data_IF_324197073676
#
_entry.id   IF_324197073676
#
_cell.length_a   1.000
_cell.length_b   1.000
_cell.length_c   1.000
_cell.angle_alpha   90.00
_cell.angle_beta   90.00
_cell.angle_gamma   90.00
#
_symmetry.space_group_name_H-M   'P 1'
#
loop_
_entity.id
_entity.type
_entity.pdbx_description
1 polymer ?
#
# COMPACT_ATOMS: atom_id res chain seq x y z
N UNK A 1 -3.94 2.60 -33.53
CA UNK A 1 -4.68 3.46 -32.83
C UNK A 1 -3.96 4.62 -33.19
N UNK A 2 -4.80 6.28 -33.53
CA UNK A 2 -3.73 7.28 -33.94
C UNK A 2 -3.64 8.03 -32.77
N UNK A 3 -2.25 8.47 -32.53
CA UNK A 3 -1.59 9.02 -31.07
C UNK A 3 -1.92 10.34 -31.24
N UNK A 4 -2.91 11.04 -32.43
CA UNK A 4 -3.46 12.63 -32.23
C UNK A 4 -5.01 12.57 -31.48
N UNK A 5 -5.63 11.52 -31.59
CA UNK A 5 -6.94 11.13 -31.73
C UNK A 5 -7.25 11.82 -29.84
N UNK A 6 -6.71 11.48 -28.65
CA UNK A 6 -7.04 11.78 -27.63
C UNK A 6 -5.95 13.55 -27.32
N UNK A 7 -5.42 13.84 -28.12
CA UNK A 7 -4.92 15.13 -27.42
C UNK A 7 -5.39 16.31 -28.65
N UNK A 8 -5.71 15.63 -29.54
CA UNK A 8 -6.81 16.66 -30.58
C UNK A 8 -8.09 16.86 -29.38
N UNK A 9 -8.97 15.78 -28.66
CA UNK A 9 -9.93 15.61 -27.96
C UNK A 9 -9.76 16.64 -26.90
N UNK A 10 -8.44 16.68 -26.69
CA UNK A 10 -7.87 17.13 -24.97
C UNK A 10 -8.12 18.75 -25.78
N UNK A 11 -7.58 19.00 -26.32
CA UNK A 11 -7.31 20.46 -26.86
C UNK A 11 -8.69 21.21 -27.69
N UNK A 12 -9.49 20.67 -27.60
CA UNK A 12 -11.44 20.70 -28.49
C UNK A 12 -11.95 21.31 -26.65
N UNK A 13 -11.44 20.22 -25.56
CA UNK A 13 -11.80 20.14 -23.77
C UNK A 13 -10.83 20.73 -23.38
N UNK A 14 -9.97 22.26 -24.30
CA UNK A 14 -9.92 23.47 -23.51
C UNK A 14 -8.21 23.42 -23.33
N UNK A 15 -7.59 22.33 -22.75
CA UNK A 15 -6.09 22.03 -22.72
C UNK A 15 -4.97 23.08 -23.44
N UNK A 16 -4.52 23.82 -22.72
CA UNK A 16 -3.37 24.45 -23.73
C UNK A 16 -2.35 23.96 -24.56
N UNK A 17 -1.49 24.11 -25.52
CA UNK A 17 -0.79 23.47 -26.75
C UNK A 17 0.17 23.12 -25.72
N UNK A 18 0.87 24.10 -24.45
CA UNK A 18 1.97 23.66 -23.34
C UNK A 18 1.62 22.32 -22.32
N UNK A 19 0.08 22.39 -21.86
CA UNK A 19 0.10 21.31 -21.04
C UNK A 19 0.20 20.21 -22.37
N UNK A 20 -0.19 20.29 -23.49
CA UNK A 20 -0.03 18.98 -24.18
C UNK A 20 1.04 18.49 -25.02
N UNK A 21 2.26 19.54 -24.92
CA UNK A 21 3.43 19.12 -25.07
C UNK A 21 3.87 17.71 -24.93
N UNK A 22 4.42 17.02 -25.64
CA UNK A 22 4.59 15.62 -25.57
C UNK A 22 6.31 16.06 -25.67
N UNK A 23 7.11 15.11 -24.58
CA UNK A 23 8.63 14.82 -24.18
C UNK A 23 8.94 13.67 -24.27
N UNK A 24 10.11 13.60 -25.25
CA UNK A 24 10.82 12.20 -25.70
C UNK A 24 11.74 11.57 -23.83
N UNK A 25 11.86 12.87 -23.11
CA UNK A 25 12.75 12.57 -22.16
C UNK A 25 11.77 11.85 -20.70
N UNK A 26 10.34 12.87 -21.36
CA UNK A 26 9.09 12.34 -20.14
C UNK A 26 8.71 10.98 -20.48
N UNK A 27 8.81 11.07 -21.58
CA UNK A 27 8.06 8.93 -21.82
C UNK A 27 9.36 8.15 -21.58
N UNK A 28 10.65 8.23 -21.65
CA UNK A 28 11.43 7.88 -21.58
C UNK A 28 11.74 7.35 -19.82
N UNK A 29 11.30 8.71 -18.84
CA UNK A 29 11.47 8.64 -17.50
C UNK A 29 10.18 7.95 -16.98
N UNK A 30 9.31 8.25 -17.30
CA UNK A 30 7.41 7.61 -17.07
C UNK A 30 7.37 5.86 -17.81
N UNK A 31 8.22 5.40 -18.73
CA UNK A 31 8.40 4.25 -19.40
C UNK A 31 8.82 3.01 -18.38
N UNK A 32 9.52 3.86 -17.20
CA UNK A 32 10.23 2.55 -15.93
C UNK A 32 9.04 3.63 -14.33
N UNK A 33 9.08 2.20 -13.53
CA UNK A 33 8.72 2.52 -12.18
C UNK A 33 10.13 1.48 -11.08
N UNK A 34 9.84 1.76 -9.89
CA UNK A 34 10.54 0.36 -9.42
C UNK A 34 10.37 -0.80 -9.40
N UNK A 35 9.77 -1.08 -10.65
CA UNK A 35 9.86 -2.89 -10.78
C UNK A 35 10.78 -3.10 -11.97
N UNK A 36 11.18 -4.16 -12.53
CA UNK A 36 11.85 -4.56 -13.75
C UNK A 36 11.67 -3.96 -15.23
N UNK A 37 10.19 -3.93 -15.15
CA UNK A 37 9.45 -3.32 -16.44
C UNK A 37 9.96 -1.84 -16.76
N UNK A 38 9.46 -2.30 -18.29
CA UNK A 38 10.08 -1.08 -19.24
C UNK A 38 8.67 -1.15 -20.10
N UNK A 39 7.96 0.06 -20.32
CA UNK A 39 6.87 0.10 -21.33
C UNK A 39 6.48 1.43 -21.44
N UNK A 40 6.83 1.79 -22.87
CA UNK A 40 6.81 3.38 -23.20
C UNK A 40 5.77 3.87 -23.39
N UNK A 41 5.30 4.44 -22.97
CA UNK A 41 3.90 5.20 -23.11
C UNK A 41 3.57 5.98 -24.64
N UNK A 42 2.48 5.71 -25.43
CA UNK A 42 2.37 6.64 -26.45
C UNK A 42 2.05 8.18 -26.51
N UNK A 43 1.40 8.65 -25.43
CA UNK A 43 1.22 10.02 -24.72
C UNK A 43 1.39 10.28 -23.33
N UNK A 44 1.94 11.14 -22.24
CA UNK A 44 2.07 11.59 -21.39
C UNK A 44 1.42 13.05 -21.05
N UNK A 45 0.83 12.78 -20.08
CA UNK A 45 0.18 14.28 -19.44
C UNK A 45 0.26 14.86 -18.37
N UNK A 46 0.37 16.16 -17.73
CA UNK A 46 0.08 15.74 -16.16
C UNK A 46 -1.02 16.66 -15.88
N UNK A 47 -2.08 16.07 -14.94
CA UNK A 47 -3.16 16.74 -14.39
C UNK A 47 -3.02 17.17 -12.87
N UNK A 48 -3.65 18.59 -12.72
CA UNK A 48 -3.46 19.77 -12.13
C UNK A 48 -4.76 19.84 -10.32
N UNK A 49 -6.13 19.03 -10.94
CA UNK A 49 -7.03 19.14 -10.73
C UNK A 49 -8.01 18.09 -10.56
N UNK A 50 -8.90 17.64 -10.26
CA UNK A 50 -10.31 17.05 -10.74
C UNK A 50 -10.49 16.71 -12.14
N UNK A 51 -10.95 18.13 -12.01
CA UNK A 51 -11.78 18.24 -13.14
C UNK A 51 -10.87 18.48 -14.98
N UNK A 52 -9.80 18.11 -14.78
CA UNK A 52 -8.93 17.83 -15.55
C UNK A 52 -8.87 16.83 -15.83
N UNK A 53 -8.60 15.70 -14.46
CA UNK A 53 -8.89 14.38 -14.57
C UNK A 53 -9.96 13.92 -15.30
N UNK A 54 -11.18 14.34 -14.75
CA UNK A 54 -12.39 14.17 -15.45
C UNK A 54 -12.56 14.80 -16.97
N UNK A 55 -11.68 15.58 -17.42
CA UNK A 55 -11.92 15.62 -19.22
C UNK A 55 -10.99 14.91 -20.03
N UNK A 56 -9.75 14.12 -19.29
CA UNK A 56 -9.17 13.48 -19.61
C UNK A 56 -9.73 12.20 -19.59
N UNK A 57 -10.37 11.83 -18.53
CA UNK A 57 -10.89 10.24 -19.11
C UNK A 57 -12.14 10.29 -20.14
N UNK A 58 -13.04 11.38 -19.83
CA UNK A 58 -13.89 11.88 -21.14
C UNK A 58 -13.17 11.41 -22.36
N UNK A 59 -12.05 11.87 -22.56
CA UNK A 59 -11.60 12.04 -24.17
C UNK A 59 -11.05 10.92 -24.32
N UNK A 60 -10.65 10.29 -23.28
CA UNK A 60 -9.77 9.01 -23.48
C UNK A 60 -10.78 8.16 -23.59
N UNK A 61 -12.03 7.65 -23.24
CA UNK A 61 -13.32 7.24 -23.32
C UNK A 61 -13.68 7.60 -24.89
N UNK A 62 -13.81 8.52 -25.27
CA UNK A 62 -14.31 8.75 -26.42
C UNK A 62 -13.57 8.53 -27.67
N UNK A 63 -11.85 8.36 -27.53
CA UNK A 63 -11.31 7.67 -28.37
C UNK A 63 -10.84 6.72 -28.42
N UNK A 64 -11.06 5.41 -27.14
CA UNK A 64 -10.67 4.53 -26.91
C UNK A 64 -9.25 4.53 -26.13
N UNK A 65 -8.97 5.55 -25.44
CA UNK A 65 -7.28 5.65 -25.44
C UNK A 65 -7.34 4.48 -24.03
N UNK A 66 -6.11 3.91 -23.63
CA UNK A 66 -6.01 3.20 -22.86
C UNK A 66 -5.54 4.71 -21.11
N UNK A 67 -5.75 4.51 -20.37
CA UNK A 67 -5.29 5.61 -19.32
C UNK A 67 -4.31 4.82 -18.31
N UNK A 68 -3.32 4.72 -17.74
CA UNK A 68 -2.73 4.41 -16.51
C UNK A 68 -2.20 5.90 -15.65
N UNK A 69 -2.67 5.94 -14.59
CA UNK A 69 -2.46 6.47 -13.49
C UNK A 69 -0.80 6.52 -12.83
N UNK A 70 -0.34 7.40 -12.68
CA UNK A 70 0.94 7.50 -11.98
C UNK A 70 1.17 8.54 -11.61
N UNK A 71 1.80 7.81 -10.19
CA UNK A 71 1.83 9.04 -8.99
C UNK A 71 3.46 8.95 -8.19
N UNK A 72 3.77 8.33 -7.30
CA UNK A 72 4.80 8.09 -6.93
C UNK A 72 5.82 7.20 -7.48
N UNK A 73 5.52 6.18 -8.66
CA UNK A 73 6.43 5.04 -9.63
C UNK A 73 6.79 4.14 -8.18
N UNK A 74 6.44 4.08 -6.91
CA UNK A 74 6.95 3.09 -5.99
C UNK A 74 6.32 1.65 -6.36
N UNK A 75 5.56 1.45 -7.32
CA UNK A 75 4.90 -0.28 -7.54
C UNK A 75 6.32 -0.97 -8.22
N UNK A 76 6.43 -2.06 -7.61
CA UNK A 76 7.61 -3.75 -7.82
C UNK A 76 6.82 -4.36 -8.75
N UNK A 77 5.39 -4.18 -9.42
CA UNK A 77 5.22 -4.82 -10.05
C UNK A 77 4.45 -4.25 -11.54
N UNK A 78 5.11 -3.20 -11.85
CA UNK A 78 4.29 -2.50 -13.16
C UNK A 78 3.21 -1.65 -13.12
N UNK A 79 2.74 -1.61 -12.06
CA UNK A 79 1.24 -1.31 -12.10
C UNK A 79 1.44 0.46 -12.87
N UNK A 80 2.22 1.44 -12.72
CA UNK A 80 2.32 2.45 -12.57
C UNK A 80 2.62 2.64 -14.20
N UNK A 81 3.07 1.43 -15.52
CA UNK A 81 3.02 1.46 -16.97
C UNK A 81 1.77 1.61 -17.49
N UNK A 82 1.94 1.65 -18.72
CA UNK A 82 0.92 1.88 -19.79
C UNK A 82 1.44 2.44 -21.12
N UNK A 83 0.89 1.70 -22.00
CA UNK A 83 1.54 1.76 -23.69
C UNK A 83 0.17 2.85 -24.31
N UNK A 84 -0.38 3.26 -23.61
CA UNK A 84 -1.60 4.69 -23.75
C UNK A 84 -0.87 5.84 -23.47
N UNK A 85 -1.97 6.21 -22.73
CA UNK A 85 -1.48 7.60 -22.07
C UNK A 85 -1.73 7.64 -20.55
N UNK A 86 -0.12 7.56 -20.35
CA UNK A 86 0.15 7.69 -18.81
C UNK A 86 -0.10 8.93 -18.88
N UNK A 87 -0.70 9.24 -17.44
CA UNK A 87 -1.33 10.66 -16.84
C UNK A 87 -0.70 10.77 -15.09
N UNK A 88 0.41 11.69 -14.80
CA UNK A 88 0.91 12.23 -13.87
C UNK A 88 0.00 12.83 -12.77
N UNK A 89 -0.59 12.02 -11.51
CA UNK A 89 -1.21 13.15 -10.55
C UNK A 89 -0.30 13.35 -9.19
N UNK A 90 0.71 13.12 -9.26
CA UNK A 90 1.78 13.98 -8.28
C UNK A 90 2.10 15.32 -7.79
N UNK A 91 2.42 15.63 -9.16
CA UNK A 91 2.83 16.80 -9.28
C UNK A 91 1.61 18.28 -8.82
N UNK A 92 0.18 17.72 -9.46
CA UNK A 92 -0.98 18.37 -9.07
C UNK A 92 -1.99 18.20 -7.85
N UNK A 93 -1.61 17.13 -7.54
CA UNK A 93 -2.41 16.92 -6.11
C UNK A 93 -1.49 16.91 -5.05
N UNK A 94 -1.61 17.79 -4.50
CA UNK A 94 -0.37 17.80 -2.83
C UNK A 94 -0.88 18.53 -1.89
N UNK A 95 -2.73 18.74 -2.10
CA UNK A 95 -3.26 19.00 -0.44
C UNK A 95 -3.64 18.53 0.73
N UNK A 96 -3.44 18.31 1.47
CA UNK A 96 -4.09 18.22 2.90
C UNK A 96 -5.74 19.07 2.75
N UNK A 97 -6.54 18.62 2.52
CA UNK A 97 -7.69 19.36 2.16
C UNK A 97 -8.63 19.71 3.68
N UNK A 98 -8.31 18.63 4.34
CA UNK A 98 -9.27 19.19 5.63
C UNK A 98 -8.69 17.87 6.90
N UNK A 99 -8.09 18.50 7.93
CA UNK A 99 -7.91 17.73 9.32
C UNK A 99 -8.92 17.65 10.68
N UNK A 100 -9.66 16.37 10.80
CA UNK A 100 -10.05 16.38 12.04
C UNK A 100 -9.74 15.40 12.88
N UNK A 101 -10.21 14.88 13.95
CA UNK A 101 -9.80 14.42 15.42
C UNK A 101 -9.77 12.93 15.23
N UNK A 102 -10.56 12.26 14.37
CA UNK A 102 -10.91 10.94 13.91
C UNK A 102 -10.37 10.64 12.60
N UNK A 103 -10.24 11.63 11.22
CA UNK A 103 -10.05 11.51 10.00
C UNK A 103 -9.22 12.57 9.34
N UNK A 104 -8.59 12.16 8.22
CA UNK A 104 -8.09 13.61 7.01
C UNK A 104 -8.44 13.06 5.77
N UNK A 105 -8.62 14.36 5.10
CA UNK A 105 -9.00 14.39 3.58
C UNK A 105 -8.21 14.99 3.24
N UNK A 106 -7.31 14.04 1.61
CA UNK A 106 -5.89 14.87 1.20
C UNK A 106 -6.48 14.31 0.13
N UNK A 107 -5.79 14.82 -0.92
CA UNK A 107 -5.52 14.48 -2.21
C UNK A 107 -4.75 13.68 -2.86
N UNK A 108 -4.85 12.76 -4.00
CA UNK A 108 -3.81 11.39 -3.83
C UNK A 108 -2.30 11.47 -4.02
N UNK A 109 -1.93 12.63 -4.44
CA UNK A 109 -0.43 13.06 -4.78
C UNK A 109 0.43 13.21 -3.47
N UNK A 110 -0.32 13.47 -2.27
CA UNK A 110 0.25 13.74 -1.02
C UNK A 110 0.85 12.14 -1.06
N UNK A 111 2.15 12.29 -0.58
CA UNK A 111 2.97 11.41 -0.04
C UNK A 111 2.33 10.61 1.71
N UNK A 112 2.28 9.28 1.60
CA UNK A 112 1.95 9.48 3.52
C UNK A 112 3.08 9.97 4.15
N UNK A 113 4.22 9.81 3.62
CA UNK A 113 5.55 10.34 4.96
C UNK A 113 5.11 12.04 4.89
N UNK A 114 4.49 12.68 4.03
CA UNK A 114 4.09 14.00 4.41
C UNK A 114 2.92 14.52 5.03
N UNK A 115 2.18 13.10 4.71
CA UNK A 115 0.88 13.12 5.63
C UNK A 115 0.87 12.74 7.26
N UNK A 116 1.62 12.17 7.19
CA UNK A 116 1.80 11.46 8.78
C UNK A 116 2.86 13.18 9.06
N UNK A 117 3.28 13.82 8.49
CA UNK A 117 3.79 14.82 9.14
C UNK A 117 2.95 15.56 9.58
N UNK A 118 1.70 15.83 8.65
CA UNK A 118 1.13 17.26 9.22
C UNK A 118 0.08 16.25 10.47
N UNK A 119 0.03 15.33 10.60
CA UNK A 119 -0.35 14.71 11.57
C UNK A 119 0.11 14.45 12.98
N UNK A 120 1.64 15.07 13.00
CA UNK A 120 2.60 14.46 14.08
C UNK A 120 1.90 15.18 15.34
N UNK A 121 2.16 16.75 15.11
CA UNK A 121 1.10 17.54 15.85
C UNK A 121 0.17 16.96 16.88
N UNK A 122 -0.92 16.29 16.27
CA UNK A 122 -1.82 15.21 16.82
C UNK A 122 -1.50 14.18 17.48
N UNK A 123 -0.50 13.81 17.45
CA UNK A 123 -0.04 11.89 17.49
C UNK A 123 -1.07 11.00 16.84
N UNK A 124 -1.08 11.33 15.62
CA UNK A 124 -1.78 10.60 14.65
C UNK A 124 -1.25 10.76 13.53
N UNK A 125 -1.73 9.16 13.07
CA UNK A 125 -0.68 8.81 11.92
C UNK A 125 -2.13 8.42 10.76
N UNK A 126 -2.02 8.06 9.52
CA UNK A 126 -2.97 7.16 8.57
C UNK A 126 -2.33 5.91 9.02
N UNK A 127 -3.44 4.89 8.51
CA UNK A 127 -2.97 2.90 8.31
C UNK A 127 -2.23 2.98 7.65
N UNK A 128 -2.05 2.68 6.63
CA UNK A 128 -1.16 2.45 5.79
C UNK A 128 0.53 2.73 5.70
N UNK A 129 0.98 1.70 5.83
CA UNK A 129 2.65 2.15 6.40
C UNK A 129 3.72 1.58 6.08
N UNK A 130 3.25 1.45 4.05
CA UNK A 130 4.95 0.77 3.49
C UNK A 130 6.49 1.06 3.50
N UNK A 131 7.15 0.03 3.44
CA UNK A 131 8.09 0.71 3.27
C UNK A 131 8.62 1.56 2.41
N UNK A 132 7.74 1.73 1.65
CA UNK A 132 8.23 2.96 0.84
C UNK A 132 7.63 4.37 0.64
N UNK A 133 7.17 4.81 2.38
CA UNK A 133 5.96 5.47 2.93
C UNK A 133 6.90 7.28 2.34
N UNK A 134 8.27 7.31 2.39
CA UNK A 134 8.46 8.60 1.59
C UNK A 134 8.14 8.74 0.16
N UNK A 135 8.11 7.87 -0.37
CA UNK A 135 7.70 7.95 -2.27
C UNK A 135 6.39 7.17 -2.53
N UNK A 136 5.53 6.34 -1.98
CA UNK A 136 4.38 6.36 -1.93
C UNK A 136 3.32 7.54 -1.66
N UNK A 137 2.16 7.79 -2.36
CA UNK A 137 1.21 8.71 -2.13
C UNK A 137 0.27 7.97 -1.71
N UNK A 138 -0.95 8.87 -1.29
CA UNK A 138 -1.86 8.31 -0.32
C UNK A 138 -2.96 7.27 -1.86
N UNK A 139 -3.06 7.79 -2.97
CA UNK A 139 -3.64 7.70 -4.01
C UNK A 139 -3.06 5.94 -4.43
N UNK A 140 -1.63 6.35 -4.80
CA UNK A 140 -1.24 4.97 -4.78
C UNK A 140 -1.34 3.98 -3.73
N UNK A 141 -1.61 4.33 -2.53
CA UNK A 141 -1.46 3.26 -1.39
C UNK A 141 -3.10 2.99 -1.24
N UNK A 142 -3.96 3.87 -1.47
CA UNK A 142 -5.36 2.79 -1.66
C UNK A 142 -5.47 2.37 -2.73
N UNK A 143 -5.10 2.68 -4.01
CA UNK A 143 -5.02 1.77 -5.24
C UNK A 143 -4.66 0.67 -5.79
N UNK A 144 -3.13 0.45 -4.49
CA UNK A 144 -2.79 -0.90 -3.97
C UNK A 144 -3.22 -1.57 -2.73
N UNK A 145 -4.34 -0.92 -2.37
CA UNK A 145 -4.63 -1.78 -0.60
C UNK A 145 -3.65 -2.05 0.06
N UNK A 146 -2.11 -0.86 -0.24
CA UNK A 146 -0.77 -1.25 0.90
C UNK A 146 -1.33 -1.06 1.64
N UNK A 147 -0.60 -2.20 2.43
CA UNK A 147 -0.45 -2.17 4.38
C UNK A 147 1.39 -1.79 4.23
N UNK A 148 1.65 -2.43 5.34
CA UNK A 148 3.27 -2.09 5.87
C UNK A 148 3.57 -3.09 6.96
N UNK A 149 4.25 -3.07 7.67
CA UNK A 149 5.01 -3.60 8.59
C UNK A 149 3.58 -3.43 10.23
N UNK A 150 2.94 -2.29 10.60
CA UNK A 150 2.61 -2.22 11.57
C UNK A 150 1.28 -2.53 11.52
N UNK A 151 0.52 -2.05 9.94
CA UNK A 151 -1.29 -1.61 9.75
C UNK A 151 -1.94 -3.58 9.98
N UNK A 152 -0.98 -4.52 9.37
CA UNK A 152 -1.76 -5.64 9.33
C UNK A 152 -3.23 -5.20 7.81
N UNK A 153 -3.86 -6.29 8.04
CA UNK A 153 -5.44 -6.13 7.84
C UNK A 153 -5.95 -5.42 8.42
N UNK A 154 -5.67 -5.25 9.38
CA UNK A 154 -6.70 -4.17 10.63
C UNK A 154 -7.10 -2.71 10.23
N UNK A 155 -5.89 -2.52 9.77
CA UNK A 155 -5.68 -0.92 9.65
C UNK A 155 -4.85 -0.62 8.21
N UNK A 156 -4.87 -1.44 7.51
CA UNK A 156 -4.59 -1.29 5.75
C UNK A 156 -5.57 -0.08 5.22
N UNK A 157 -5.22 0.17 3.65
CA UNK A 157 -6.34 1.28 3.22
C UNK A 157 -7.75 0.76 3.54
N UNK A 158 -7.92 -0.21 2.65
CA UNK A 158 -9.78 -0.80 3.08
C UNK A 158 -10.33 -0.61 4.18
N UNK A 159 -9.48 -1.06 5.41
CA UNK A 159 -9.97 -0.60 6.39
C UNK A 159 -10.01 0.82 7.16
N UNK A 160 -9.57 1.25 6.68
CA UNK A 160 -9.41 2.76 7.01
C UNK A 160 -9.94 3.80 6.27
N UNK A 161 -10.33 3.61 4.78
CA UNK A 161 -10.78 4.60 3.90
C UNK A 161 -12.39 4.61 4.38
N UNK A 162 -12.94 6.53 4.14
CA UNK A 162 -14.14 6.66 4.52
C UNK A 162 -15.30 7.13 3.41
N UNK A 163 -14.30 7.58 2.70
CA UNK A 163 -15.02 7.95 1.77
C UNK A 163 -14.07 8.68 0.82
N UNK A 164 -13.96 8.98 -0.76
CA UNK A 164 -13.60 9.42 -1.90
C UNK A 164 -14.57 10.59 -3.07
N UNK A 165 -13.78 11.50 -3.48
CA UNK A 165 -13.98 11.62 -4.71
C UNK A 165 -13.55 11.18 -6.20
N UNK A 166 -14.62 10.14 -6.46
CA UNK A 166 -14.63 8.87 -7.80
C UNK A 166 -14.77 9.76 -8.78
N UNK A 167 -13.80 9.92 -9.96
CA UNK A 167 -13.97 9.97 -11.03
C UNK A 167 -13.90 8.81 -11.90
N UNK A 168 -15.20 8.64 -12.50
CA UNK A 168 -15.46 7.83 -12.99
C UNK A 168 -14.85 7.57 -15.00
N UNK A 169 -14.95 6.45 -15.56
CA UNK A 169 -14.25 6.24 -17.04
C UNK A 169 -15.11 7.46 -17.82
N UNK A 170 -16.44 7.37 -17.69
CA UNK A 170 -16.37 8.94 -18.68
C UNK A 170 -16.58 10.41 -18.37
N UNK A 171 -16.26 10.39 -17.33
CA UNK A 171 -15.53 11.67 -16.58
C UNK A 171 -16.40 12.40 -15.37
N UNK A 172 -17.43 11.64 -15.01
CA UNK A 172 -18.48 11.73 -14.40
C UNK A 172 -17.99 11.75 -12.97
N UNK A 173 -17.97 12.67 -12.15
CA UNK A 173 -17.91 12.27 -10.45
C UNK A 173 -18.57 12.72 -9.30
N UNK A 174 -18.64 11.82 -8.62
CA UNK A 174 -19.24 11.27 -7.82
C UNK A 174 -18.32 11.66 -6.24
N UNK A 175 -18.55 12.61 -5.67
CA UNK A 175 -18.36 12.10 -3.86
C UNK A 175 -18.57 11.95 -3.05
N UNK A 176 -18.33 10.59 -2.30
CA UNK A 176 -19.35 9.60 -1.83
C UNK A 176 -19.20 9.64 0.04
N UNK A 177 -18.57 10.89 0.11
CA UNK A 177 -19.47 11.53 1.75
C UNK A 177 -20.57 13.12 1.29
N UNK A 178 -20.93 13.25 0.70
CA UNK A 178 -22.02 14.06 0.65
C UNK A 178 -23.34 12.96 1.04
N UNK A 179 -23.93 13.81 1.65
CA UNK A 179 -25.41 13.49 2.60
C UNK A 179 -26.18 12.55 1.51
N UNK A 180 -26.44 12.93 0.61
CA UNK A 180 -27.11 12.06 -0.78
C UNK A 180 -26.72 11.66 -1.72
N UNK A 181 -25.44 11.14 -1.34
CA UNK A 181 -24.39 10.55 -2.28
C UNK A 181 -25.03 8.79 -2.79
N UNK A 182 -25.80 8.25 -2.24
CA UNK A 182 -25.89 7.16 -2.39
C UNK A 182 -27.09 7.36 -3.89
N UNK A 183 -27.96 8.40 -3.23
CA UNK A 183 -29.35 8.92 -4.17
C UNK A 183 -28.68 9.20 -5.79
N UNK A 184 -27.32 10.08 -5.19
CA UNK A 184 -26.56 10.85 -6.35
C UNK A 184 -26.04 9.48 -7.09
N UNK A 185 -25.57 8.52 -6.57
CA UNK A 185 -24.97 7.39 -7.24
C UNK A 185 -25.69 6.73 -8.24
N UNK A 186 -26.87 6.07 -7.64
CA UNK A 186 -28.55 5.62 -8.47
C UNK A 186 -29.08 6.66 -9.65
N UNK A 187 -28.74 7.58 -9.89
CA UNK A 187 -29.50 8.44 -10.38
C UNK A 187 -28.06 8.59 -11.88
N UNK A 188 -26.98 8.78 -11.20
CA UNK A 188 -25.56 9.11 -12.80
C UNK A 188 -25.39 7.75 -13.06
N UNK A 189 -25.42 6.54 -11.88
CA UNK A 189 -24.88 5.40 -12.61
C UNK A 189 -25.64 4.31 -12.10
N UNK A 190 -27.47 4.43 -12.42
CA UNK A 190 -28.22 3.31 -12.62
C UNK A 190 -27.90 1.38 -12.94
N UNK A 191 -26.92 1.58 -13.81
CA UNK A 191 -26.95 0.54 -14.21
C UNK A 191 -26.02 -0.56 -13.48
N UNK A 192 -24.62 0.33 -12.97
CA UNK A 192 -23.72 0.19 -12.06
C UNK A 192 -24.10 -0.31 -11.00
N UNK A 193 -25.09 0.13 -10.06
CA UNK A 193 -25.86 0.06 -9.35
C UNK A 193 -26.33 -1.23 -9.07
N UNK A 194 -26.69 -1.98 -10.05
CA UNK A 194 -27.77 -2.68 -10.22
C UNK A 194 -26.86 -4.29 -10.27
N UNK A 195 -25.86 -3.75 -11.01
CA UNK A 195 -24.93 -4.45 -11.29
C UNK A 195 -24.05 -4.99 -9.58
N UNK A 196 -23.75 -4.05 -9.14
CA UNK A 196 -23.16 -4.09 -7.87
C UNK A 196 -24.25 -4.64 -6.84
N UNK A 197 -25.43 -4.90 -6.65
CA UNK A 197 -26.55 -5.30 -5.93
C UNK A 197 -26.92 -6.77 -6.32
N UNK A 198 -26.67 -7.06 -8.22
CA UNK A 198 -26.47 -8.45 -8.30
C UNK A 198 -24.84 -9.40 -8.19
N UNK A 199 -24.58 -8.70 -8.17
CA UNK A 199 -22.89 -9.38 -7.59
C UNK A 199 -23.03 -9.16 -6.25
N UNK A 200 -23.87 -8.95 -5.39
CA UNK A 200 -23.02 -9.15 -3.53
C UNK A 200 -24.73 -9.85 -3.64
N UNK A 201 -25.53 -9.96 -4.05
CA UNK A 201 -26.40 -11.18 -4.00
C UNK A 201 -25.83 -12.23 -4.73
N UNK A 202 -25.24 -12.66 -5.72
CA UNK A 202 -24.76 -13.60 -6.09
C UNK A 202 -23.66 -14.52 -4.99
N UNK A 203 -22.24 -13.40 -4.92
CA UNK A 203 -21.55 -13.81 -3.73
C UNK A 203 -22.09 -14.52 -2.41
N UNK A 204 -23.17 -13.43 -2.03
CA UNK A 204 -23.81 -14.20 -0.43
C UNK A 204 -24.62 -15.54 -0.77
N UNK A 205 -24.85 -15.74 -1.90
CA UNK A 205 -25.93 -16.95 -1.80
C UNK A 205 -24.47 -17.85 -2.41
N UNK A 206 -23.71 -18.15 -2.60
CA UNK A 206 -22.95 -18.96 -3.30
C UNK A 206 -22.25 -19.47 -1.91
N UNK A 207 -22.83 -20.38 -1.65
CA UNK A 207 -21.80 -21.09 -0.31
C UNK A 207 -20.50 -21.68 -0.66
N UNK A 208 -20.11 -21.97 -1.49
CA UNK A 208 -18.79 -21.97 -1.99
C UNK A 208 -17.51 -20.71 -1.73
N UNK A 209 -18.13 -19.51 -2.19
CA UNK A 209 -17.60 -18.59 -2.86
C UNK A 209 -17.69 -17.86 -1.45
N UNK A 210 -18.63 -17.54 -0.93
CA UNK A 210 -18.96 -16.33 0.32
C UNK A 210 -17.80 -17.05 1.18
N UNK A 211 -17.25 -18.29 2.22
CA UNK A 211 -16.67 -18.61 3.01
C UNK A 211 -15.18 -18.71 2.27
N UNK A 212 -14.76 -18.81 0.66
CA UNK A 212 -13.43 -17.98 0.43
C UNK A 212 -13.13 -17.20 0.40
N UNK A 213 -13.92 -16.58 -0.25
CA UNK A 213 -13.87 -14.65 0.13
C UNK A 213 -13.12 -14.51 1.25
N UNK A 214 -14.26 -14.47 2.04
CA UNK A 214 -13.42 -14.51 3.89
C UNK A 214 -12.50 -14.88 4.25
N UNK A 215 -12.16 -16.04 3.50
CA UNK A 215 -10.74 -16.71 4.44
C UNK A 215 -9.47 -16.22 3.31
N UNK A 216 -10.18 -15.46 2.12
CA UNK A 216 -9.12 -14.49 1.64
C UNK A 216 -9.21 -13.45 2.53
N UNK A 217 -9.51 -12.68 2.43
CA UNK A 217 -9.26 -11.29 3.18
C UNK A 217 -9.07 -11.42 4.69
N UNK A 218 -9.04 -12.67 5.41
CA UNK A 218 -8.13 -12.56 6.55
C UNK A 218 -6.69 -12.21 6.81
N UNK A 219 -5.98 -12.11 5.62
CA UNK A 219 -4.66 -12.79 5.25
C UNK A 219 -5.07 -11.14 4.56
N UNK A 220 -3.12 -10.81 4.25
CA UNK A 220 -2.75 -9.17 4.15
C UNK A 220 -3.60 -10.32 2.16
N UNK A 221 -4.26 -8.72 1.55
CA UNK A 221 -4.48 -8.89 0.50
C UNK A 221 -4.00 -7.59 -0.22
N UNK A 222 -3.37 -7.45 -1.40
CA UNK A 222 -2.95 -6.12 -1.93
C UNK A 222 -3.20 -6.74 -3.62
N UNK A 223 -3.97 -7.90 -4.17
CA UNK A 223 -3.90 -8.50 -5.39
C UNK A 223 -5.18 -8.15 -6.00
N UNK A 224 -5.89 -7.75 -6.65
CA UNK A 224 -7.17 -7.43 -7.27
C UNK A 224 -7.93 -6.98 -6.93
N UNK A 225 -9.09 -6.85 -6.96
CA UNK A 225 -10.50 -5.85 -6.15
C UNK A 225 -10.90 -6.76 -4.89
N UNK A 226 -11.49 -5.95 -3.88
CA UNK A 226 -11.83 -5.62 -2.46
C UNK A 226 -13.08 -6.53 -2.46
N UNK A 227 -13.04 -8.04 -2.84
CA UNK A 227 -14.45 -8.69 -3.13
C UNK A 227 -15.17 -8.95 -1.91
N UNK A 228 -14.37 -8.81 -0.69
CA UNK A 228 -14.96 -8.90 0.30
C UNK A 228 -15.97 -7.45 1.01
N UNK A 229 -15.47 -6.42 -0.10
CA UNK A 229 -16.60 -5.31 -0.04
C UNK A 229 -18.02 -5.78 -0.19
N UNK A 230 -18.60 -6.79 -1.05
CA UNK A 230 -19.84 -8.07 -1.39
C UNK A 230 -20.32 -8.29 0.32
N UNK A 231 -19.46 -9.25 1.00
CA UNK A 231 -19.74 -9.56 2.35
C UNK A 231 -20.12 -8.82 3.40
N UNK A 232 -18.91 -7.27 3.26
CA UNK A 232 -19.06 -6.22 4.60
C UNK A 232 -20.17 -5.26 4.31
N UNK A 233 -20.63 -4.91 3.40
CA UNK A 233 -21.33 -3.73 3.24
C UNK A 233 -22.63 -3.93 2.45
N UNK A 234 -23.57 -3.89 2.74
CA UNK A 234 -25.22 -3.66 1.95
C UNK A 234 -25.30 -2.61 1.06
N UNK A 235 -24.53 -1.44 1.20
CA UNK A 235 -25.02 -0.23 0.43
C UNK A 235 -24.20 -0.63 -1.49
N UNK A 236 -24.88 -0.37 -2.10
CA UNK A 236 -23.94 -0.30 -3.18
C UNK A 236 -22.62 0.85 -3.44
N UNK A 237 -23.23 2.08 -2.37
CA UNK A 237 -22.16 3.24 -2.23
C UNK A 237 -20.89 2.73 -1.30
N UNK A 238 -20.68 2.16 -0.45
CA UNK A 238 -19.70 1.32 0.85
C UNK A 238 -19.41 0.56 -0.36
N UNK A 239 -19.90 -0.17 -0.75
CA UNK A 239 -19.26 -1.18 -1.83
C UNK A 239 -18.45 -1.09 -2.98
N UNK A 240 -19.11 0.37 -3.64
CA UNK A 240 -18.49 1.10 -4.98
C UNK A 240 -17.03 2.00 -4.10
N UNK A 241 -17.15 1.95 -2.83
CA UNK A 241 -15.91 3.47 -2.14
C UNK A 241 -15.14 2.04 -1.75
N UNK A 242 -14.94 0.92 -1.35
CA UNK A 242 -14.29 -0.22 -0.92
C UNK A 242 -13.65 -0.36 -1.92
N UNK A 243 -14.29 -1.16 -2.92
CA UNK A 243 -14.15 -1.45 -4.25
C UNK A 243 -12.71 -0.87 -4.98
N UNK A 244 -12.59 0.37 -4.56
CA UNK A 244 -11.80 1.48 -5.66
C UNK A 244 -10.52 1.07 -4.57
N UNK A 245 -10.54 0.42 -3.50
CA UNK A 245 -8.86 -0.05 -2.73
C UNK A 245 -8.59 -0.93 -3.68
N UNK A 246 -7.51 -1.36 -3.66
CA UNK A 246 -7.04 -2.42 -4.73
C UNK A 246 -7.56 -2.54 -6.36
N UNK A 247 -7.90 -1.10 -6.31
CA UNK A 247 -8.27 -1.57 -7.90
C UNK A 247 -7.29 -1.06 -8.94
N UNK A 248 -6.17 -0.56 -8.48
CA UNK A 248 -4.64 0.09 -9.02
C UNK A 248 -5.29 1.40 -10.07
N UNK A 249 -6.62 1.75 -10.22
CA UNK A 249 -7.18 3.02 -10.96
C UNK A 249 -7.76 2.16 -12.03
N UNK A 250 -8.26 0.87 -12.23
CA UNK A 250 -8.78 0.39 -12.92
C UNK A 250 -10.36 0.60 -13.19
N UNK A 251 -11.19 0.96 -11.89
CA UNK A 251 -12.66 1.58 -12.27
C UNK A 251 -12.51 2.37 -12.26
N UNK A 252 -11.91 3.42 -11.87
CA UNK A 252 -11.48 5.35 -11.55
C UNK A 252 -10.64 5.94 -10.53
N UNK A 253 -10.95 7.19 -11.25
CA UNK A 253 -9.75 7.77 -9.99
C UNK A 253 -10.24 8.31 -9.18
N UNK A 254 -8.97 8.32 -7.89
CA UNK A 254 -9.46 9.20 -6.44
C UNK A 254 -8.93 10.54 -6.64
N UNK A 255 -10.00 11.44 -6.10
CA UNK A 255 -9.54 13.07 -6.67
C UNK A 255 -8.94 13.55 -5.27
N UNK A 256 -10.19 13.21 -4.25
CA UNK A 256 -9.98 13.34 -2.80
C UNK A 256 -9.91 12.07 -1.79
N UNK A 257 -9.72 11.77 -0.89
CA UNK A 257 -9.15 10.82 -0.17
C UNK A 257 -9.14 10.90 1.17
N UNK A 258 -10.87 10.57 2.34
CA UNK A 258 -11.03 10.42 3.25
C UNK A 258 -10.44 9.50 3.65
N UNK A 259 -9.13 9.74 4.93
CA UNK A 259 -9.07 8.09 5.75
C UNK A 259 -9.11 8.72 7.17
N UNK A 260 -9.50 7.27 7.96
CA UNK A 260 -9.64 7.50 9.33
C UNK A 260 -8.45 7.46 10.00
N UNK A 261 -7.66 7.97 11.17
CA UNK A 261 -6.86 8.44 11.88
C UNK A 261 -6.42 6.85 12.48
N UNK A 262 -5.18 6.97 12.84
CA UNK A 262 -4.76 6.20 14.21
C UNK A 262 -4.06 7.07 15.17
N UNK A 263 -4.40 6.39 16.81
CA UNK A 263 -3.58 7.37 17.95
C UNK A 263 -1.46 7.18 17.28
N UNK A 264 -0.58 7.34 17.44
CA UNK A 264 0.45 7.18 17.36
C UNK A 264 1.07 6.89 18.95
N UNK A 265 1.26 5.62 19.51
CA UNK A 265 1.56 4.98 20.54
C UNK A 265 2.81 6.06 21.21
N UNK A 266 2.86 6.53 22.22
CA UNK A 266 4.08 7.05 22.82
C UNK A 266 5.43 6.59 22.82
N UNK A 267 5.35 5.09 23.39
CA UNK A 267 6.53 4.49 23.95
C UNK A 267 6.56 2.91 22.80
N UNK A 268 8.00 2.81 22.74
CA UNK A 268 8.22 1.92 22.11
C UNK A 268 9.49 0.76 22.31
N UNK A 269 9.53 -0.29 21.98
CA UNK A 269 10.46 -1.15 22.48
C UNK A 269 10.84 -2.04 21.09
N UNK A 270 11.89 -2.35 20.60
CA UNK A 270 12.53 -3.03 19.61
C UNK A 270 13.09 -4.33 20.25
N UNK A 271 12.59 -5.62 19.95
CA UNK A 271 13.79 -6.83 20.32
C UNK A 271 14.34 -7.50 18.65
N UNK A 272 15.92 -8.14 18.65
CA UNK A 272 15.59 -8.89 18.16
C UNK A 272 16.34 -9.80 18.35
N UNK A 273 15.78 -11.05 17.70
CA UNK A 273 15.73 -12.46 17.55
C UNK A 273 16.84 -13.30 16.67
N UNK A 274 18.05 -13.91 16.98
CA UNK A 274 18.55 -15.15 16.35
C UNK A 274 17.90 -16.25 16.51
N UNK A 275 17.29 -17.18 15.76
CA UNK A 275 17.10 -18.75 15.52
C UNK A 275 18.13 -19.20 14.95
N UNK A 276 18.26 -20.67 15.10
CA UNK A 276 18.94 -21.37 14.49
C UNK A 276 18.99 -22.00 13.05
N UNK A 277 17.46 -21.55 12.60
CA UNK A 277 16.74 -21.97 11.48
C UNK A 277 15.55 -21.47 11.35
N UNK A 278 15.28 -21.02 10.07
CA UNK A 278 13.85 -20.86 9.76
C UNK A 278 12.54 -21.59 9.82
N UNK A 279 12.80 -23.07 9.86
CA UNK A 279 11.71 -23.88 10.68
C UNK A 279 11.22 -23.69 12.17
N UNK A 280 13.01 -22.94 13.04
CA UNK A 280 12.45 -22.48 14.62
C UNK A 280 11.89 -21.53 14.99
N UNK A 281 12.35 -20.43 13.85
CA UNK A 281 11.89 -19.25 13.91
C UNK A 281 9.95 -19.39 13.63
N UNK A 282 9.73 -20.23 12.65
CA UNK A 282 8.58 -19.97 12.61
C UNK A 282 7.91 -20.83 13.64
N UNK A 283 7.82 -22.34 13.87
CA UNK A 283 7.61 -22.60 15.32
C UNK A 283 7.38 -22.20 16.31
N UNK A 284 8.40 -20.73 16.22
CA UNK A 284 8.08 -19.63 17.65
C UNK A 284 7.30 -18.77 17.33
N UNK A 285 6.79 -18.47 16.04
CA UNK A 285 5.79 -17.10 15.22
C UNK A 285 4.62 -17.81 16.13
N UNK A 286 3.95 -18.08 16.26
CA UNK A 286 2.44 -18.18 17.13
C UNK A 286 2.52 -18.05 18.18
N UNK A 287 3.79 -17.86 18.94
CA UNK A 287 3.66 -17.89 20.61
C UNK A 287 4.56 -16.68 20.44
N UNK A 288 4.98 -15.61 19.84
CA UNK A 288 5.66 -14.50 19.24
C UNK A 288 3.81 -13.70 19.04
N UNK A 289 3.17 -14.14 18.36
CA UNK A 289 1.97 -13.29 17.96
C UNK A 289 1.41 -13.27 19.48
N UNK A 290 1.08 -14.42 19.72
CA UNK A 290 0.48 -14.62 21.01
C UNK A 290 0.69 -13.36 22.53
N UNK A 291 1.97 -12.59 22.31
CA UNK A 291 2.50 -12.00 22.84
C UNK A 291 1.56 -10.42 22.85
N UNK A 292 1.03 -10.47 21.58
CA UNK A 292 -0.07 -8.91 20.99
C UNK A 292 1.16 -7.93 20.52
N UNK A 293 2.22 -8.14 20.05
CA UNK A 293 3.96 -7.29 19.31
C UNK A 293 2.63 -6.00 18.09
N UNK A 294 3.03 -5.33 18.32
CA UNK A 294 2.78 -3.79 16.79
C UNK A 294 3.28 -4.28 15.65
N UNK A 295 4.36 -5.50 15.08
CA UNK A 295 4.97 -5.48 14.27
C UNK A 295 5.90 -7.11 14.40
N UNK A 296 6.19 -7.81 13.38
CA UNK A 296 6.82 -8.92 13.16
C UNK A 296 7.84 -9.15 12.35
N UNK A 297 8.62 -8.98 11.92
CA UNK A 297 9.42 -9.19 10.64
C UNK A 297 10.64 -9.87 10.22
N UNK A 298 10.52 -11.08 10.07
CA UNK A 298 11.53 -11.83 9.74
C UNK A 298 12.61 -11.60 8.60
N UNK A 299 13.83 -12.23 9.01
CA UNK A 299 14.87 -12.13 7.96
C UNK A 299 15.28 -13.21 8.06
N UNK A 300 15.72 -13.94 6.49
CA UNK A 300 16.64 -15.84 6.27
C UNK A 300 17.72 -15.28 6.44
N UNK A 301 18.82 -16.30 5.84
CA UNK A 301 20.00 -16.25 6.68
C UNK A 301 20.32 -15.95 4.64
N UNK A 302 19.86 -15.92 3.70
CA UNK A 302 19.78 -15.10 2.33
C UNK A 302 19.94 -13.71 2.58
N UNK A 303 19.11 -13.14 2.90
CA UNK A 303 18.87 -12.31 3.52
C UNK A 303 19.67 -11.27 4.99
N UNK A 304 20.05 -12.08 5.75
CA UNK A 304 21.25 -11.92 6.80
C UNK A 304 22.78 -11.86 5.62
N UNK A 305 23.07 -12.60 4.90
CA UNK A 305 24.05 -12.54 4.08
C UNK A 305 24.28 -11.46 2.99
N UNK A 306 23.28 -11.21 2.64
CA UNK A 306 22.93 -9.76 1.77
C UNK A 306 23.49 -8.25 2.94
N UNK A 307 22.71 -8.38 3.98
CA UNK A 307 22.94 -7.35 4.79
C UNK A 307 24.44 -7.38 5.24
N UNK A 308 25.20 -8.49 5.81
CA UNK A 308 26.01 -8.58 5.89
C UNK A 308 27.70 -8.21 5.17
N UNK A 309 27.20 -8.42 3.72
CA UNK A 309 28.23 -8.29 2.41
C UNK A 309 27.69 -6.76 2.35
N UNK A 310 26.89 -5.51 2.90
CA UNK A 310 27.21 -4.35 2.94
C UNK A 310 27.26 -3.46 4.41
N UNK A 311 28.22 -4.22 5.47
CA UNK A 311 28.05 -4.06 6.65
C UNK A 311 27.45 -3.33 7.79
N UNK A 312 25.81 -3.87 7.08
CA UNK A 312 25.08 -3.08 7.63
C UNK A 312 24.23 -3.89 9.22
N UNK A 313 24.63 -5.03 9.65
CA UNK A 313 25.12 -6.10 10.54
C UNK A 313 25.43 -5.36 11.77
N UNK A 314 25.07 -5.39 13.35
CA UNK A 314 25.54 -5.04 13.86
C UNK A 314 26.11 -6.18 14.41
N UNK A 315 27.73 -5.70 15.26
CA UNK A 315 28.42 -6.90 15.72
C UNK A 315 28.03 -7.79 16.30
N UNK A 316 27.07 -7.47 17.69
CA UNK A 316 26.37 -8.48 17.99
C UNK A 316 25.57 -9.67 17.41
N UNK A 317 24.71 -9.15 16.37
CA UNK A 317 24.36 -10.17 15.41
C UNK A 317 25.66 -10.58 14.97
N UNK A 318 26.20 -10.38 14.45
CA UNK A 318 27.47 -11.43 13.51
C UNK A 318 28.03 -12.49 14.43
N UNK A 319 28.15 -12.06 15.58
CA UNK A 319 28.78 -12.64 16.45
C UNK A 319 28.03 -14.24 16.98
N UNK A 320 26.68 -14.01 16.79
CA UNK A 320 25.78 -14.92 17.20
C UNK A 320 25.54 -15.75 15.72
N UNK A 321 25.80 -15.38 14.65
CA UNK A 321 25.08 -16.20 13.43
C UNK A 321 25.77 -17.38 12.70
N UNK A 322 24.79 -18.41 12.82
CA UNK A 322 25.21 -20.20 12.56
C UNK A 322 24.72 -19.89 10.96
N UNK A 323 25.50 -21.40 10.13
CA UNK A 323 24.94 -21.30 8.95
C UNK A 323 23.45 -20.63 8.41
N UNK A 324 22.53 -21.38 9.50
CA UNK A 324 21.31 -21.58 9.19
C UNK A 324 20.03 -20.17 9.42
N UNK A 325 20.99 -19.60 9.98
CA UNK A 325 20.04 -18.54 11.09
C UNK A 325 19.37 -17.52 10.46
N UNK A 326 18.11 -17.00 11.24
CA UNK A 326 17.04 -16.81 10.66
C UNK A 326 16.69 -15.42 11.97
N UNK A 327 17.01 -14.40 11.86
CA UNK A 327 16.73 -12.96 12.58
C UNK A 327 15.02 -12.51 12.45
N UNK A 328 14.12 -12.32 14.25
CA UNK A 328 13.03 -11.85 13.64
C UNK A 328 13.25 -10.61 14.86
N UNK A 329 12.55 -9.60 13.88
CA UNK A 329 12.49 -8.23 14.70
C UNK A 329 10.81 -8.24 15.47
N UNK A 330 10.96 -7.87 16.57
CA UNK A 330 9.49 -7.85 17.41
C UNK A 330 9.72 -6.22 17.71
N UNK A 331 8.40 -5.56 17.82
CA UNK A 331 8.27 -4.46 17.83
C UNK A 331 6.81 -4.34 19.19
N UNK A 332 6.81 -4.11 20.18
CA UNK A 332 5.90 -3.50 21.02
C UNK A 332 5.65 -1.93 21.14
N UNK A 333 4.52 -2.02 21.28
CA UNK A 333 3.90 -0.18 21.23
C UNK A 333 3.23 -0.20 21.89
N UNK A 334 3.19 0.80 23.23
CA UNK A 334 2.16 1.27 24.51
C UNK A 334 2.26 2.77 24.73
N UNK A 335 0.90 3.18 24.93
CA UNK A 335 0.40 4.50 25.70
C UNK A 335 1.75 4.80 26.88
N UNK A 336 1.29 3.88 27.86
CA UNK A 336 2.24 4.25 29.04
C UNK A 336 3.65 3.34 29.20
N UNK A 337 5.02 3.59 29.82
CA UNK A 337 5.71 3.12 29.68
C UNK A 337 5.59 1.36 30.89
N UNK A 338 4.76 1.61 31.81
CA UNK A 338 4.71 0.71 32.51
C UNK A 338 4.01 -0.39 31.84
N UNK A 339 2.95 -0.09 30.93
CA UNK A 339 2.29 -1.16 29.77
C UNK A 339 3.32 -1.65 29.17
N UNK A 340 4.77 -0.69 28.26
CA UNK A 340 5.35 -1.17 27.91
C UNK A 340 6.58 -2.47 28.30
N UNK A 341 6.49 -1.92 29.91
CA UNK A 341 7.54 -2.62 30.62
C UNK A 341 7.35 -4.24 30.97
N UNK A 342 5.53 -4.28 31.48
CA UNK A 342 5.43 -5.29 31.31
C UNK A 342 5.28 -6.62 30.46
N UNK A 343 4.89 -5.95 29.32
CA UNK A 343 4.75 -6.65 27.74
C UNK A 343 5.93 -6.78 27.51
N UNK A 344 7.31 -6.44 27.38
CA UNK A 344 8.70 -6.74 27.35
C UNK A 344 9.01 -7.23 28.28
N UNK A 345 8.74 -7.53 29.51
CA UNK A 345 9.37 -8.58 30.93
C UNK A 345 8.88 -9.84 30.18
N UNK A 346 7.39 -10.08 29.77
CA UNK A 346 6.67 -11.23 29.51
C UNK A 346 7.30 -11.74 28.44
N UNK A 347 7.80 -11.16 27.39
CA UNK A 347 8.19 -11.01 26.30
C UNK A 347 9.78 -12.00 26.54
N UNK A 348 10.72 -10.92 26.88
CA UNK A 348 11.85 -11.44 27.30
C UNK A 348 12.37 -13.05 28.05
N UNK A 349 11.08 -13.41 28.87
CA UNK A 349 11.48 -14.46 29.93
C UNK A 349 10.87 -15.02 28.90
N UNK A 350 10.14 -15.48 27.92
CA UNK A 350 9.63 -16.41 26.81
C UNK A 350 10.89 -16.51 26.23
N UNK A 351 11.70 -15.98 25.68
CA UNK A 351 12.29 -15.79 24.44
C UNK A 351 14.04 -15.06 24.52
N UNK A 352 14.62 -15.18 25.57
CA UNK A 352 15.66 -14.93 26.98
C UNK A 352 16.61 -15.16 25.73
N UNK A 353 16.54 -16.86 25.34
CA UNK A 353 17.84 -17.73 24.76
C UNK A 353 18.10 -17.48 22.87
N UNK A 354 17.12 -16.84 22.67
CA UNK A 354 16.98 -16.26 21.18
C UNK A 354 17.34 -14.69 21.48
N UNK A 355 17.32 -13.60 22.21
CA UNK A 355 17.47 -12.22 22.09
C UNK A 355 19.02 -12.00 21.76
N UNK A 356 19.43 -11.05 20.98
CA UNK A 356 20.47 -10.62 21.21
C UNK A 356 20.22 -9.16 21.15
N UNK A 357 18.84 -8.41 21.06
CA UNK A 357 18.36 -6.91 22.15
C UNK A 357 16.97 -7.12 22.23
N UNK A 358 17.10 -6.83 23.28
CA UNK A 358 15.86 -7.07 24.27
C UNK A 358 15.86 -5.17 24.44
N UNK A 359 14.35 -5.04 24.42
CA UNK A 359 13.57 -3.80 25.21
C UNK A 359 14.58 -2.70 24.47
N UNK A 360 15.12 -2.38 23.32
CA UNK A 360 15.32 -1.34 22.65
C UNK A 360 14.37 -0.05 22.43
N UNK A 361 14.64 0.64 23.56
CA UNK A 361 14.13 2.27 23.48
C UNK A 361 14.59 3.47 22.64
N UNK A 362 16.02 3.44 22.52
CA UNK A 362 16.71 4.41 22.14
C UNK A 362 16.42 4.73 20.52
N UNK A 363 16.44 5.48 20.24
CA UNK A 363 15.63 5.74 18.91
C UNK A 363 16.98 5.61 17.83
N UNK A 364 18.17 6.14 18.08
CA UNK A 364 19.09 5.87 16.91
C UNK A 364 19.57 3.94 16.97
N UNK A 365 19.10 3.00 17.69
CA UNK A 365 19.63 1.45 17.90
C UNK A 365 18.40 1.26 16.89
N UNK A 366 17.52 1.77 17.64
CA UNK A 366 15.98 1.35 16.62
C UNK A 366 15.38 1.21 15.25
N UNK A 367 16.18 2.81 14.86
CA UNK A 367 15.90 3.02 13.73
C UNK A 367 17.24 2.24 12.82
N UNK A 368 18.82 2.03 13.44
CA UNK A 368 19.06 0.89 12.69
C UNK A 368 18.25 -0.14 12.53
N UNK A 369 18.15 -1.00 13.51
CA UNK A 369 17.57 -2.45 13.24
C UNK A 369 16.64 -2.32 12.15
N UNK A 370 15.84 -1.38 12.28
CA UNK A 370 14.64 -1.03 11.24
C UNK A 370 15.04 -0.92 10.06
N UNK A 371 16.28 -0.37 9.86
CA UNK A 371 16.84 0.10 8.62
C UNK A 371 17.27 -1.30 8.04
N UNK A 372 17.71 -1.95 8.85
CA UNK A 372 18.13 -3.24 7.67
C UNK A 372 17.33 -4.42 7.24
N UNK A 373 15.36 -4.11 7.44
CA UNK A 373 14.73 -4.72 7.21
C UNK A 373 14.36 -3.54 5.93
N UNK A 374 13.66 -2.36 6.15
CA UNK A 374 13.78 -1.55 5.07
C UNK A 374 14.30 -1.33 3.89
N UNK A 375 15.93 -1.55 4.17
CA UNK A 375 16.41 -1.75 2.59
C UNK A 375 16.52 -3.21 2.19
N UNK A 376 16.34 -4.12 2.67
CA UNK A 376 16.52 -5.44 2.18
C UNK A 376 16.11 -5.55 0.95
N UNK A 377 14.65 -5.30 0.68
CA UNK A 377 14.57 -5.58 -0.98
C UNK A 377 15.84 -4.80 -1.70
N UNK A 378 15.99 -3.77 -1.92
CA UNK A 378 17.30 -3.01 -2.85
C UNK A 378 18.30 -3.72 -2.43
N UNK A 379 18.51 -4.42 -1.37
CA UNK A 379 20.29 -4.83 -1.58
C UNK A 379 19.78 -6.27 -2.13
N UNK A 380 18.73 -6.58 -1.44
CA UNK A 380 18.75 -8.57 -2.30
C UNK A 380 18.55 -8.19 -3.93
N UNK A 381 17.63 -7.05 -4.07
CA UNK A 381 18.01 -6.85 -5.92
C UNK A 381 19.11 -6.52 -6.42
N UNK A 382 19.96 -5.78 -5.49
CA UNK A 382 21.15 -5.31 -5.90
C UNK A 382 22.34 -6.37 -6.11
N UNK A 383 22.23 -7.44 -5.08
CA UNK A 383 23.18 -8.68 -4.98
C UNK A 383 22.50 -9.82 -6.39
N UNK A 384 21.86 -9.49 -6.65
CA UNK A 384 21.51 -10.85 -7.82
C UNK A 384 22.71 -11.08 -8.66
N UNK A 385 22.47 -12.39 -9.66
CA UNK A 385 23.43 -12.39 -10.69
C UNK A 385 23.06 -11.63 -11.83
N UNK A 386 24.00 -11.05 -12.47
CA UNK A 386 23.65 -10.23 -13.58
C UNK A 386 22.94 -10.70 -15.03
N UNK A 387 21.79 -10.22 -15.18
CA UNK A 387 21.07 -10.65 -16.59
C UNK A 387 19.70 -11.63 -15.75
N UNK A 388 19.75 -11.50 -14.42
CA UNK A 388 18.70 -12.12 -13.36
C UNK A 388 17.27 -11.23 -13.41
N UNK A 389 16.22 -11.59 -13.06
CA UNK A 389 14.93 -10.52 -12.68
C UNK A 389 15.12 -11.14 -11.04
N UNK A 390 15.16 -10.06 -10.33
CA UNK A 390 14.48 -10.13 -8.64
C UNK A 390 12.66 -10.02 -9.38
N UNK A 391 12.03 -11.63 -9.28
CA UNK A 391 10.59 -11.50 -9.68
C UNK A 391 10.21 -10.86 -7.83
N UNK A 392 9.01 -10.43 -7.61
CA UNK A 392 8.19 -10.11 -6.17
C UNK A 392 7.55 -11.50 -6.55
N UNK A 393 7.85 -12.14 -5.30
CA UNK A 393 6.62 -13.24 -4.83
C UNK A 393 6.23 -12.79 -3.57
N UNK A 394 5.15 -11.95 -3.30
CA UNK A 394 4.90 -11.51 -2.07
C UNK A 394 3.64 -12.63 -2.31
N UNK A 395 4.22 -13.71 -1.56
CA UNK A 395 2.70 -14.76 -1.30
C UNK A 395 2.38 -14.47 0.39
N UNK A 396 0.84 -14.16 0.48
CA UNK A 396 0.59 -14.37 2.06
C UNK A 396 0.21 -15.69 2.33
N UNK A 397 0.67 -16.05 3.21
CA UNK A 397 0.42 -17.62 3.97
C UNK A 397 -0.23 -17.43 5.22
N UNK A 398 -1.01 -18.28 6.04
CA UNK A 398 -1.42 -18.52 7.31
C UNK A 398 0.20 -18.59 7.70
N UNK A 399 0.21 -17.75 8.91
CA UNK A 399 1.45 -18.21 9.65
C UNK A 399 1.86 -19.42 10.18
N UNK A 400 0.79 -20.42 10.17
CA UNK A 400 1.31 -21.82 10.53
C UNK A 400 1.78 -22.88 8.99
N UNK A 401 1.34 -22.02 7.82
CA UNK A 401 2.10 -22.53 6.74
C UNK A 401 3.38 -22.13 5.94
N UNK A 402 4.05 -21.18 7.29
CA UNK A 402 4.91 -20.13 6.35
C UNK A 402 6.29 -21.40 5.65
N UNK A 403 6.69 -21.83 7.29
CA UNK A 403 7.64 -23.09 6.85
C UNK A 403 7.51 -23.94 5.05
N UNK A 404 6.19 -24.51 5.35
CA UNK A 404 5.86 -25.38 4.08
C UNK A 404 5.85 -24.31 2.66
N UNK A 405 5.47 -22.92 2.72
CA UNK A 405 5.61 -22.07 1.80
C UNK A 405 7.12 -21.46 1.25
N UNK A 406 8.00 -21.38 2.34
CA UNK A 406 9.22 -21.07 1.91
C UNK A 406 10.55 -22.34 1.38
N UNK A 407 9.46 -23.50 1.58
CA UNK A 407 10.46 -24.62 1.11
C UNK A 407 10.22 -25.38 -0.64
#
# INVERSE_FOLDING_TARGET
MSKHGVLDQLAKLGFSSESLKQSVTRKLVWSRDASHFQIEPATTLRASNIQEVSRILEAASGTHTPVTFRSGGSSLSGQTLGRGLVVDTRSGFQAVVKMESTQVTAEPGVTLSRLNGHLLGAAKKVGPDPASLVASTLGGAVGNNSSGMTCGTKFNSYATIIGAKIVFADGQILDTLLPDAEKHLRTLKPKLVKELETIRDQIRADGALSPEVTRLFTLKNTMGYSLNSFLDFENPLDILTHLMVGSEGTLGFLGEITMGLLPVKKVKATNLLIFESLEVANDSLMEIISQDPAAIELMDRTSLSALDSQELLPAEVIAVLGKNSTAVIVEFEAEAQEELAEAQKRFEKKFVKNLVFAGVTENSLRNRLWAMRKNLYAIVAKARPEGTTALLEDVAVPPEKLTIACK
#
